data_IF_029031496490
#
_entry.id   IF_029031496490
#
_cell.length_a   1.000
_cell.length_b   1.000
_cell.length_c   1.000
_cell.angle_alpha   90.00
_cell.angle_beta   90.00
_cell.angle_gamma   90.00
#
_symmetry.space_group_name_H-M   'P 1'
#
loop_
_entity.id
_entity.type
_entity.pdbx_description
1 polymer ?
#
# COMPACT_ATOMS: atom_id res chain seq x y z
N UNK A 1 -14.66 11.87 33.39
CA UNK A 1 -13.68 13.12 34.02
C UNK A 1 -12.37 12.11 33.53
N UNK A 2 -11.78 13.19 32.68
CA UNK A 2 -10.49 12.90 32.65
C UNK A 2 -9.34 13.83 33.23
N UNK A 3 -8.67 12.92 34.30
CA UNK A 3 -7.60 13.40 34.81
C UNK A 3 -6.43 13.95 34.64
N UNK A 4 -5.88 15.40 34.31
CA UNK A 4 -4.40 15.66 33.83
C UNK A 4 -3.54 14.45 34.42
N UNK A 5 -2.82 13.82 33.01
CA UNK A 5 -1.29 13.12 33.36
C UNK A 5 -1.50 11.74 33.38
N UNK A 6 -3.04 11.36 32.90
CA UNK A 6 -3.33 9.70 32.96
C UNK A 6 -3.78 9.51 31.76
N UNK A 7 -2.34 9.12 30.58
CA UNK A 7 -2.25 8.05 29.58
C UNK A 7 -2.73 6.77 29.59
N UNK A 8 -3.65 6.53 29.33
CA UNK A 8 -4.59 4.82 29.40
C UNK A 8 -4.16 4.38 27.79
N UNK A 9 -3.79 3.89 27.74
CA UNK A 9 -3.80 2.41 26.37
C UNK A 9 -5.15 1.76 26.44
N UNK A 10 -6.14 1.85 25.62
CA UNK A 10 -6.65 0.98 25.38
C UNK A 10 -7.41 0.85 23.66
N UNK A 11 -7.76 -0.85 23.94
CA UNK A 11 -7.78 -0.70 22.45
C UNK A 11 -9.14 -1.81 22.65
N UNK A 12 -10.37 -1.03 22.31
CA UNK A 12 -11.83 -1.51 22.27
C UNK A 12 -12.41 -0.51 21.64
N UNK A 13 -13.45 -0.59 20.74
CA UNK A 13 -14.40 0.40 20.51
C UNK A 13 -15.44 1.01 21.27
N UNK A 14 -14.80 2.48 21.08
CA UNK A 14 -15.74 4.04 21.53
C UNK A 14 -16.66 4.07 21.39
N UNK A 15 -17.23 4.09 19.88
CA UNK A 15 -18.43 4.60 19.25
C UNK A 15 -18.46 3.86 18.64
N UNK A 16 -20.43 3.75 18.44
CA UNK A 16 -21.26 3.04 17.23
C UNK A 16 -21.36 4.08 15.75
N UNK A 17 -20.63 5.56 15.69
CA UNK A 17 -20.39 5.78 14.53
C UNK A 17 -19.37 5.15 14.08
N UNK A 18 -19.54 4.95 12.55
CA UNK A 18 -18.99 4.75 11.89
C UNK A 18 -18.27 5.92 10.48
N UNK A 19 -17.24 6.33 10.54
CA UNK A 19 -16.32 7.06 9.84
C UNK A 19 -16.61 6.54 8.31
N UNK A 20 -17.02 7.68 7.47
CA UNK A 20 -17.45 6.85 5.99
C UNK A 20 -15.88 6.92 5.43
N UNK A 21 -15.28 6.10 4.74
CA UNK A 21 -13.76 5.35 4.13
C UNK A 21 -12.93 5.49 5.06
N UNK A 22 -12.83 5.29 6.37
CA UNK A 22 -12.10 5.24 7.37
C UNK A 22 -11.14 3.76 7.48
N UNK A 23 -11.59 2.92 6.57
CA UNK A 23 -11.23 1.77 6.51
C UNK A 23 -10.31 1.03 5.80
N UNK A 24 -9.42 2.49 4.63
CA UNK A 24 -9.04 2.61 3.74
C UNK A 24 -7.27 2.37 4.39
N UNK A 25 -6.92 0.81 3.60
CA UNK A 25 -5.42 0.87 4.27
C UNK A 25 -4.92 0.75 3.05
N UNK A 26 -3.54 1.10 2.70
CA UNK A 26 -2.81 1.22 1.47
C UNK A 26 -1.34 0.63 1.86
N UNK A 27 -0.33 -0.26 1.56
CA UNK A 27 1.10 -0.44 2.51
C UNK A 27 1.96 -0.15 1.63
N UNK A 28 1.62 0.67 0.26
CA UNK A 28 2.53 1.15 -0.81
C UNK A 28 2.03 2.20 -1.72
N UNK A 29 1.13 2.87 -1.45
CA UNK A 29 0.32 3.83 -2.21
C UNK A 29 1.25 5.09 -1.85
N UNK A 30 2.83 5.08 -2.04
CA UNK A 30 3.58 6.59 -2.42
C UNK A 30 3.68 7.43 -3.15
N UNK A 31 3.93 8.37 -3.49
CA UNK A 31 4.24 9.41 -4.60
C UNK A 31 5.48 9.62 -5.23
N UNK A 32 6.35 9.24 -4.79
CA UNK A 32 8.07 8.84 -5.43
C UNK A 32 8.44 7.46 -4.79
N UNK A 33 9.00 7.00 -5.70
CA UNK A 33 10.25 6.28 -5.33
C UNK A 33 11.16 5.62 -4.40
N UNK A 34 11.36 6.95 -3.99
CA UNK A 34 12.78 7.04 -2.67
C UNK A 34 11.78 6.65 -1.48
N UNK A 35 10.07 6.80 -1.30
CA UNK A 35 9.85 6.39 -0.68
C UNK A 35 9.50 4.76 -0.14
N UNK A 36 9.17 4.19 -1.77
CA UNK A 36 9.08 2.75 -1.59
C UNK A 36 10.65 1.90 -1.14
N UNK A 37 11.25 2.63 -1.38
CA UNK A 37 12.93 2.40 -1.27
C UNK A 37 12.87 2.57 0.26
N UNK A 38 13.24 3.55 1.19
CA UNK A 38 12.94 3.76 2.70
C UNK A 38 11.94 2.71 3.59
N UNK A 39 10.46 2.88 2.79
CA UNK A 39 9.94 1.84 3.29
C UNK A 39 10.52 0.13 3.50
N UNK A 40 10.75 -0.45 2.04
CA UNK A 40 11.36 -1.68 2.40
C UNK A 40 12.94 -1.30 2.97
N UNK A 41 13.82 0.02 2.93
CA UNK A 41 14.62 -0.07 3.96
C UNK A 41 14.45 -0.15 5.48
N UNK A 42 13.35 0.32 6.05
CA UNK A 42 14.07 1.18 7.75
C UNK A 42 12.26 0.40 8.40
N UNK A 43 11.87 -0.67 7.69
CA UNK A 43 10.35 -0.79 8.76
C UNK A 43 10.51 -2.48 8.52
N UNK A 44 9.88 -2.96 9.25
CA UNK A 44 9.16 -4.56 8.95
C UNK A 44 9.34 -5.10 7.92
N UNK A 45 9.93 -5.63 7.87
CA UNK A 45 10.27 -6.64 6.31
C UNK A 45 11.53 -6.49 5.50
N UNK A 46 12.26 -5.63 6.53
CA UNK A 46 13.72 -5.07 5.62
C UNK A 46 14.61 -6.25 5.35
N UNK A 47 14.58 -7.27 5.75
CA UNK A 47 15.18 -8.49 5.97
C UNK A 47 14.48 -9.24 4.63
N UNK A 48 13.18 -8.69 3.76
CA UNK A 48 12.96 -8.90 2.63
C UNK A 48 13.64 -8.66 1.16
N UNK A 49 14.54 -7.54 1.41
CA UNK A 49 15.43 -7.11 0.88
C UNK A 49 16.46 -7.69 0.46
N UNK A 50 16.49 -9.06 -0.12
CA UNK A 50 17.38 -9.79 -0.29
C UNK A 50 18.70 -9.53 -1.29
N UNK A 51 18.09 -8.79 -2.42
CA UNK A 51 18.90 -7.96 -3.41
C UNK A 51 19.00 -6.55 -3.92
N UNK A 52 20.11 -6.01 -3.49
CA UNK A 52 20.11 -4.85 -4.38
C UNK A 52 19.22 -4.66 -5.62
N UNK A 53 19.49 -5.23 -6.53
CA UNK A 53 18.13 -5.42 -7.54
C UNK A 53 16.55 -5.06 -7.50
N UNK A 54 16.38 -5.00 -6.43
CA UNK A 54 15.05 -5.00 -5.82
C UNK A 54 15.01 -3.57 -5.30
N UNK A 55 15.68 -2.84 -5.20
CA UNK A 55 15.97 -0.94 -4.45
C UNK A 55 16.35 -0.58 -5.89
N UNK A 56 16.29 -0.76 -6.94
CA UNK A 56 16.20 -0.11 -8.62
C UNK A 56 15.02 0.67 -9.02
N UNK A 57 15.29 1.40 -9.31
CA UNK A 57 14.07 2.50 -9.04
C UNK A 57 12.88 1.91 -10.25
N UNK A 58 13.47 1.59 -11.41
CA UNK A 58 13.12 0.79 -12.91
C UNK A 58 12.19 -0.45 -12.39
N UNK A 59 12.96 -1.30 -11.31
CA UNK A 59 12.58 -2.60 -10.90
C UNK A 59 11.07 -2.17 -9.78
N UNK A 60 11.29 -0.86 -9.48
CA UNK A 60 10.72 -0.91 -8.89
C UNK A 60 9.21 -0.24 -9.21
N UNK A 61 9.13 1.01 -10.31
CA UNK A 61 8.31 1.03 -11.09
C UNK A 61 7.91 0.71 -11.75
N UNK A 62 8.35 -0.88 -12.38
CA UNK A 62 7.62 -1.83 -13.81
C UNK A 62 6.64 -2.56 -12.44
N UNK A 63 7.75 -3.41 -11.52
CA UNK A 63 6.46 -3.70 -10.43
C UNK A 63 4.86 -3.16 -10.01
N UNK A 64 5.01 -1.82 -9.51
CA UNK A 64 4.03 -0.73 -9.56
C UNK A 64 2.84 -1.41 -10.53
N UNK A 65 3.63 -0.71 -11.87
CA UNK A 65 3.06 -0.45 -12.91
C UNK A 65 2.34 -2.07 -13.56
N UNK A 66 3.14 -2.69 -13.37
CA UNK A 66 2.46 -4.60 -13.30
C UNK A 66 1.23 -5.40 -12.60
N UNK A 67 1.50 -4.60 -11.40
CA UNK A 67 0.63 -5.47 -10.24
C UNK A 67 1.63 -6.26 -9.99
N UNK A 68 2.61 -6.49 -9.90
CA UNK A 68 3.62 -7.66 -8.99
C UNK A 68 4.02 -7.41 -7.51
N UNK A 69 4.66 -8.59 -7.32
CA UNK A 69 4.81 -8.56 -4.89
C UNK A 69 6.22 -7.60 -5.42
N UNK A 70 6.39 -6.58 -4.72
CA UNK A 70 7.11 -5.68 -4.53
C UNK A 70 8.68 -6.10 -4.51
N UNK A 71 8.58 -7.19 -3.54
CA UNK A 71 9.61 -8.25 -3.02
C UNK A 71 10.18 -8.88 -4.13
N UNK A 72 8.88 -9.53 -4.76
CA UNK A 72 8.98 -10.89 -5.52
C UNK A 72 8.81 -12.23 -5.13
N UNK A 73 8.37 -12.42 -3.91
CA UNK A 73 7.74 -12.85 -3.31
C UNK A 73 6.38 -13.68 -3.74
N UNK A 74 6.51 -15.10 -3.02
CA UNK A 74 5.36 -15.86 -3.74
C UNK A 74 3.54 -15.03 -2.54
N UNK A 75 2.66 -15.54 -2.92
CA UNK A 75 1.61 -14.93 -2.22
C UNK A 75 1.38 -15.81 -1.22
N UNK A 76 1.43 -15.35 -0.08
CA UNK A 76 1.15 -16.40 0.87
C UNK A 76 -0.33 -16.83 0.97
N UNK A 77 -0.13 -18.42 1.31
CA UNK A 77 -1.40 -18.88 0.57
C UNK A 77 -1.21 -20.32 1.52
N UNK A 78 -2.61 -20.68 2.32
CA UNK A 78 -2.59 -22.13 3.20
C UNK A 78 -2.84 -23.64 2.30
N UNK A 79 -3.40 -23.35 1.21
CA UNK A 79 -3.40 -24.45 0.06
C UNK A 79 -2.90 -24.15 -1.12
N UNK A 80 -2.38 -25.67 -1.70
CA UNK A 80 -2.25 -25.44 -3.14
C UNK A 80 -3.13 -24.84 -4.08
N UNK A 81 -4.83 -25.47 -4.02
CA UNK A 81 -5.23 -24.24 -4.64
C UNK A 81 -5.41 -22.61 -4.14
N UNK A 82 -5.35 -22.79 -3.40
CA UNK A 82 -5.29 -20.66 -2.92
C UNK A 82 -4.06 -20.01 -3.64
N UNK A 83 -2.56 -20.85 -3.83
CA UNK A 83 -1.67 -20.57 -4.06
C UNK A 83 -1.57 -20.26 -5.93
N UNK A 84 -2.48 -21.27 -5.90
CA UNK A 84 -2.18 -21.80 -7.64
C UNK A 84 -3.47 -20.05 -8.11
N UNK A 85 -4.27 -20.23 -7.74
CA UNK A 85 -5.35 -19.35 -7.65
C UNK A 85 -5.06 -17.58 -7.53
N UNK A 86 -3.57 -17.59 -6.67
CA UNK A 86 -3.28 -16.32 -6.60
C UNK A 86 -1.86 -15.81 -7.02
N UNK A 87 -1.75 -16.83 -7.67
CA UNK A 87 -0.72 -16.75 -8.82
C UNK A 87 -0.31 -16.10 -9.77
N UNK A 88 0.10 -14.98 -9.73
CA UNK A 88 0.83 -14.31 -11.62
C UNK A 88 0.30 -12.54 -10.69
N UNK A 89 0.37 -11.40 -11.82
CA UNK A 89 0.17 -10.53 -11.42
C UNK A 89 -1.25 -9.94 -11.13
N UNK A 90 -1.70 -9.08 -9.94
CA UNK A 90 -2.86 -8.30 -10.05
C UNK A 90 -3.48 -7.70 -10.96
N UNK A 91 -5.24 -7.93 -11.30
CA UNK A 91 -5.48 -7.40 -12.48
C UNK A 91 -5.98 -6.40 -12.52
N UNK A 92 -5.60 -5.25 -13.12
CA UNK A 92 -5.45 -4.04 -13.27
C UNK A 92 -6.92 -4.12 -13.47
N UNK A 93 -7.89 -2.95 -12.16
CA UNK A 93 -8.98 -2.93 -12.44
C UNK A 93 -9.10 -0.95 -12.31
N UNK A 94 -9.80 -0.79 -13.30
CA UNK A 94 -10.25 0.51 -13.52
C UNK A 94 -11.25 0.92 -12.12
N UNK A 95 -11.98 0.61 -11.63
CA UNK A 95 -13.02 0.84 -10.64
C UNK A 95 -12.39 1.61 -9.65
N UNK A 96 -13.63 2.79 -9.27
CA UNK A 96 -13.13 3.59 -8.60
C UNK A 96 -13.90 3.32 -7.16
N UNK A 97 -14.66 2.43 -7.20
CA UNK A 97 -15.46 1.63 -6.11
C UNK A 97 -14.67 0.75 -5.16
N UNK A 98 -14.43 1.81 -3.58
CA UNK A 98 -13.95 1.49 -2.50
C UNK A 98 -13.02 2.23 -2.37
N UNK A 99 -12.76 3.36 -3.20
CA UNK A 99 -11.53 4.25 -2.80
C UNK A 99 -12.65 5.49 -2.00
N UNK A 100 -11.54 5.98 -1.21
CA UNK A 100 -12.21 7.06 -0.74
C UNK A 100 -12.54 8.34 -1.39
N UNK A 101 -13.74 9.07 -0.71
CA UNK A 101 -14.23 10.06 -1.57
C UNK A 101 -13.18 11.76 -1.47
N UNK A 102 -12.45 11.40 -0.39
CA UNK A 102 -11.60 12.41 -0.67
C UNK A 102 -10.59 12.21 -1.78
N UNK A 103 -9.97 11.20 -1.58
CA UNK A 103 -8.92 10.75 -3.47
C UNK A 103 -9.54 11.35 -4.67
N UNK A 104 -10.99 11.18 -4.62
CA UNK A 104 -11.84 11.33 -6.14
C UNK A 104 -11.82 12.76 -6.08
N UNK A 105 -12.48 13.23 -5.23
CA UNK A 105 -12.48 14.72 -4.87
C UNK A 105 -10.79 15.69 -5.33
N UNK A 106 -10.35 15.04 -5.09
CA UNK A 106 -8.71 15.91 -4.96
C UNK A 106 -7.89 14.89 -6.41
N UNK A 107 -8.32 14.32 -7.46
CA UNK A 107 -7.93 13.92 -8.38
C UNK A 107 -6.46 14.71 -8.67
N UNK A 108 -6.07 15.31 -8.52
CA UNK A 108 -5.15 16.40 -9.28
C UNK A 108 -3.99 16.12 -8.15
N UNK A 109 -4.26 16.07 -6.67
CA UNK A 109 -3.52 15.49 -5.62
C UNK A 109 -2.80 13.79 -5.84
N UNK A 110 -3.55 13.16 -6.01
CA UNK A 110 -3.50 11.62 -6.14
C UNK A 110 -3.46 11.22 -7.48
N UNK A 111 -3.22 11.87 -8.54
CA UNK A 111 -3.36 10.65 -10.17
C UNK A 111 -2.96 9.39 -10.04
N UNK A 112 -1.54 9.60 -8.96
CA UNK A 112 -0.74 8.35 -9.15
C UNK A 112 -1.51 7.25 -8.22
N UNK A 113 -2.65 7.24 -7.56
CA UNK A 113 -3.71 6.23 -7.24
C UNK A 113 -4.79 6.09 -7.63
N UNK A 114 -4.67 6.32 -8.95
CA UNK A 114 -6.24 6.40 -10.02
C UNK A 114 -5.48 5.57 -10.90
N UNK A 115 -6.71 5.19 -11.59
CA UNK A 115 -6.75 4.29 -12.74
C UNK A 115 -6.13 5.04 -13.80
N UNK A 116 -4.56 4.47 -14.55
CA UNK A 116 -3.96 4.92 -15.73
C UNK A 116 -2.26 5.42 -14.44
N UNK A 117 -2.53 6.14 -13.73
CA UNK A 117 -1.70 6.55 -12.55
C UNK A 117 -0.68 5.96 -12.36
N UNK A 118 0.32 4.66 -13.01
CA UNK A 118 1.23 3.93 -12.58
C UNK A 118 2.58 4.43 -12.14
N UNK A 119 2.75 5.14 -12.99
CA UNK A 119 4.48 6.11 -12.70
C UNK A 119 4.30 6.48 -11.64
N UNK A 120 5.51 6.95 -11.10
CA UNK A 120 6.06 7.39 -10.01
C UNK A 120 6.81 8.19 -9.89
N UNK A 121 6.66 9.66 -9.19
CA UNK A 121 7.92 10.77 -9.19
C UNK A 121 9.42 10.60 -8.88
N UNK A 122 10.35 10.99 -9.48
CA UNK A 122 11.84 10.52 -9.59
C UNK A 122 12.38 10.98 -8.43
N UNK A 123 11.73 12.58 -7.66
CA UNK A 123 12.13 13.42 -6.93
C UNK A 123 11.44 13.47 -5.61
N UNK A 124 11.74 13.19 -4.54
CA UNK A 124 11.62 13.64 -2.92
C UNK A 124 12.29 14.15 -2.02
#
# INVERSE_FOLDING_TARGET
THAPGSNFYHHGRLSDDILSDAGWHCTFCFRYISDFKFKMTSYSHNDRVTNQDLLDDNAIQDKICEGKNIFGMFPEAYSFKDLISKLGNIPKSNSLVGLPKYLLENNDKFPFLLPGGCIRESGG
#
